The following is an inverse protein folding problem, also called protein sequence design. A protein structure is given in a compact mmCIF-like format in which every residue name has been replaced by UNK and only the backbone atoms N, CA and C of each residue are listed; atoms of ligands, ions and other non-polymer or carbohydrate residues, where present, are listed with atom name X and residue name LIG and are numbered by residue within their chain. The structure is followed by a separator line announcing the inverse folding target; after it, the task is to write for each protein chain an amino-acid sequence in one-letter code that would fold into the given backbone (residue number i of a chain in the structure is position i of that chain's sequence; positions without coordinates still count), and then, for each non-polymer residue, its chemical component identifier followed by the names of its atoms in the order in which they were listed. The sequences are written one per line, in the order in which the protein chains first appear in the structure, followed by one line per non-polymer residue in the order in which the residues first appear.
data_IF_728763071095
#
_entry.id   IF_728763071095
#
_cell.length_a   1.000
_cell.length_b   1.000
_cell.length_c   1.000
_cell.angle_alpha   90.00
_cell.angle_beta   90.00
_cell.angle_gamma   90.00
#
_symmetry.space_group_name_H-M   'P 1'
#
loop_
_entity.id
_entity.type
_entity.pdbx_description
1 polymer ?
#
# COMPACT_ATOMS: atom_id res chain seq x y z
N UNK A 1 6.39 -40.30 -12.24
CA UNK A 1 5.99 -39.65 -11.17
C UNK A 1 5.57 -38.26 -11.14
N UNK A 2 4.43 -37.66 -10.99
CA UNK A 2 4.15 -36.04 -11.00
C UNK A 2 5.32 -34.96 -10.40
N UNK A 3 6.32 -34.46 -11.39
CA UNK A 3 7.05 -33.45 -10.93
C UNK A 3 6.11 -32.42 -9.82
N UNK A 4 6.10 -32.45 -8.72
CA UNK A 4 5.57 -32.01 -7.79
C UNK A 4 6.49 -30.22 -8.12
N UNK A 5 4.74 -29.76 -8.54
CA UNK A 5 5.51 -28.31 -8.98
C UNK A 5 5.69 -27.30 -7.90
N UNK A 6 6.31 -26.11 -7.78
CA UNK A 6 6.61 -25.24 -6.32
C UNK A 6 5.69 -25.03 -5.61
N UNK A 7 4.34 -25.03 -6.50
CA UNK A 7 3.01 -23.75 -6.30
C UNK A 7 1.88 -25.57 -5.23
N UNK A 8 2.29 -26.44 -5.85
CA UNK A 8 1.70 -27.89 -5.25
C UNK A 8 1.57 -28.33 -3.29
N UNK A 9 2.74 -27.38 -3.41
CA UNK A 9 2.77 -27.67 -1.82
C UNK A 9 2.32 -26.78 -0.82
N UNK A 10 0.91 -27.48 -0.09
CA UNK A 10 -0.03 -26.22 0.60
C UNK A 10 0.21 -26.44 1.78
N UNK A 11 1.27 -27.41 2.33
CA UNK A 11 2.02 -27.52 3.41
C UNK A 11 3.08 -26.72 3.70
N UNK A 12 3.71 -25.98 3.05
CA UNK A 12 5.08 -25.35 3.06
C UNK A 12 4.26 -23.86 2.71
N UNK A 13 3.45 -23.49 1.79
CA UNK A 13 2.42 -22.12 1.65
C UNK A 13 1.66 -21.84 2.87
N UNK A 14 1.33 -22.69 3.54
CA UNK A 14 0.29 -22.29 4.84
C UNK A 14 0.60 -22.63 6.23
N UNK A 15 2.33 -22.85 6.67
CA UNK A 15 2.60 -23.29 7.45
C UNK A 15 2.99 -22.38 8.65
N UNK A 16 2.61 -20.87 8.43
CA UNK A 16 2.36 -19.69 9.65
C UNK A 16 0.63 -19.78 9.93
N UNK A 17 0.09 -20.92 9.24
CA UNK A 17 -1.30 -20.67 9.58
C UNK A 17 -1.91 -21.99 10.95
N UNK A 18 -2.40 -21.51 11.81
CA UNK A 18 -3.46 -22.70 12.17
C UNK A 18 -4.43 -23.38 11.56
N UNK A 19 -5.19 -24.30 11.43
CA UNK A 19 -6.44 -25.00 11.55
C UNK A 19 -7.57 -24.16 11.18
N UNK A 20 -7.52 -23.31 12.85
CA UNK A 20 -8.32 -22.61 12.91
C UNK A 20 -8.31 -20.95 12.05
N UNK A 21 -7.00 -21.32 11.96
CA UNK A 21 -6.86 -19.41 11.12
C UNK A 21 -7.28 -19.80 8.99
N UNK A 22 -7.27 -21.25 8.73
CA UNK A 22 -7.48 -21.86 7.49
C UNK A 22 -9.15 -21.54 7.45
N UNK A 23 -9.66 -22.57 8.79
CA UNK A 23 -11.48 -22.38 8.57
C UNK A 23 -11.57 -20.99 8.21
N UNK A 24 -11.13 -20.18 9.30
CA UNK A 24 -11.95 -18.55 9.05
C UNK A 24 -11.68 -18.60 7.85
N UNK A 25 -10.09 -18.50 7.15
CA UNK A 25 -10.46 -17.95 5.97
C UNK A 25 -11.36 -18.36 4.54
N UNK A 26 -11.20 -19.86 4.84
CA UNK A 26 -11.99 -20.74 4.11
C UNK A 26 -13.83 -19.75 4.14
N UNK A 27 -13.99 -20.01 5.45
CA UNK A 27 -15.29 -19.23 5.37
C UNK A 27 -15.93 -18.28 4.91
N UNK A 28 -14.52 -16.69 5.13
CA UNK A 28 -14.70 -15.57 5.17
C UNK A 28 -14.67 -15.64 3.26
N UNK A 29 -13.93 -16.27 2.46
CA UNK A 29 -13.83 -16.27 1.02
C UNK A 29 -15.17 -16.79 0.25
N UNK A 30 -15.47 -17.82 1.16
CA UNK A 30 -16.95 -18.83 0.78
C UNK A 30 -18.14 -17.74 0.86
N UNK A 31 -18.06 -16.87 2.18
CA UNK A 31 -19.12 -15.61 2.32
C UNK A 31 -18.54 -14.17 1.00
N UNK A 32 -17.90 -13.93 1.28
CA UNK A 32 -17.67 -13.37 -0.02
C UNK A 32 -17.96 -13.77 -1.56
N UNK A 33 -17.40 -14.78 -1.55
CA UNK A 33 -18.24 -15.31 -3.27
C UNK A 33 -19.34 -14.73 -3.76
N UNK A 34 -20.62 -14.68 -2.74
CA UNK A 34 -21.75 -14.63 -2.30
C UNK A 34 -22.21 -13.48 -2.79
N UNK A 35 -22.55 -12.62 -4.20
CA UNK A 35 -22.76 -11.12 -4.25
C UNK A 35 -23.67 -10.59 -3.20
N UNK A 36 -25.15 -11.54 -3.42
CA UNK A 36 -25.93 -11.00 -2.39
C UNK A 36 -25.47 -11.01 -0.85
N UNK A 37 -24.88 -11.97 -0.29
CA UNK A 37 -24.43 -11.73 0.72
C UNK A 37 -23.48 -10.29 1.51
N UNK A 38 -22.48 -9.96 0.43
CA UNK A 38 -21.66 -8.85 0.57
C UNK A 38 -22.65 -7.77 0.66
N UNK A 39 -23.24 -7.65 -0.86
CA UNK A 39 -24.18 -5.88 -0.68
C UNK A 39 -24.73 -6.23 1.09
N UNK A 40 -25.78 -7.42 1.60
CA UNK A 40 -26.22 -7.32 2.60
C UNK A 40 -25.76 -6.83 3.69
N UNK A 41 -24.42 -7.69 3.80
CA UNK A 41 -23.31 -6.99 4.79
C UNK A 41 -22.65 -5.91 4.95
N UNK A 42 -22.33 -5.51 3.79
CA UNK A 42 -22.19 -4.07 3.36
C UNK A 42 -23.08 -3.03 4.30
N UNK A 43 -24.48 -3.26 3.75
CA UNK A 43 -25.26 -2.50 4.56
C UNK A 43 -25.38 -2.47 5.48
N UNK A 44 -25.38 -3.52 6.21
CA UNK A 44 -25.34 -4.03 7.88
C UNK A 44 -24.56 -3.27 8.29
N UNK A 45 -23.13 -3.39 7.97
CA UNK A 45 -22.00 -2.65 8.78
C UNK A 45 -22.15 -1.33 8.27
N UNK A 46 -22.46 -0.71 7.24
CA UNK A 46 -22.45 0.95 6.88
C UNK A 46 -23.53 1.48 8.22
N UNK A 47 -24.85 1.07 8.14
CA UNK A 47 -25.79 1.15 9.46
C UNK A 47 -24.95 1.10 11.08
N UNK A 48 -24.84 0.18 10.97
CA UNK A 48 -23.99 -0.32 12.58
C UNK A 48 -22.90 0.79 12.73
N UNK A 49 -21.80 0.97 12.02
CA UNK A 49 -21.42 2.10 12.70
C UNK A 49 -21.36 3.23 12.43
N UNK A 50 -22.97 3.91 11.52
CA UNK A 50 -23.32 5.32 11.63
C UNK A 50 -24.32 5.35 12.74
N UNK A 51 -24.87 3.86 13.35
CA UNK A 51 -25.51 4.04 14.60
C UNK A 51 -24.51 4.00 16.13
N UNK A 52 -23.12 4.00 15.33
CA UNK A 52 -22.09 3.60 16.78
C UNK A 52 -22.67 2.27 17.79
N UNK A 53 -22.96 1.54 16.72
CA UNK A 53 -23.12 -0.44 17.48
C UNK A 53 -21.59 -0.37 17.46
N UNK A 54 -21.38 -1.71 18.83
CA UNK A 54 -20.32 -1.80 18.84
C UNK A 54 -19.87 -3.23 18.22
N UNK A 55 -19.67 -2.68 16.62
CA UNK A 55 -19.03 -4.08 15.77
C UNK A 55 -17.75 -3.95 15.36
N UNK A 56 -16.97 -3.14 15.93
CA UNK A 56 -15.41 -3.00 15.85
C UNK A 56 -14.76 -4.21 15.88
N UNK A 57 -14.87 -4.51 17.13
CA UNK A 57 -14.45 -5.95 17.47
C UNK A 57 -14.25 -7.44 16.71
N UNK A 58 -15.63 -7.14 16.20
CA UNK A 58 -16.35 -8.44 15.07
C UNK A 58 -15.78 -8.01 13.68
N UNK A 59 -15.35 -6.68 13.44
CA UNK A 59 -14.66 -6.07 11.98
C UNK A 59 -13.67 -6.81 12.12
N UNK A 60 -12.76 -6.71 13.03
CA UNK A 60 -11.32 -6.45 13.36
C UNK A 60 -10.86 -7.86 13.28
N UNK A 61 -11.61 -9.03 14.05
CA UNK A 61 -11.34 -10.24 14.24
C UNK A 61 -11.92 -11.53 13.01
N UNK A 62 -12.35 -10.90 12.14
CA UNK A 62 -12.66 -11.46 10.92
C UNK A 62 -12.23 -10.97 9.19
N UNK A 63 -13.17 -9.53 8.95
CA UNK A 63 -12.52 -9.09 7.76
C UNK A 63 -11.04 -8.71 7.55
N UNK A 64 -10.87 -8.13 8.73
CA UNK A 64 -9.72 -6.98 8.74
C UNK A 64 -8.20 -7.69 9.15
N UNK A 65 -8.14 -8.74 9.93
CA UNK A 65 -7.11 -9.09 10.36
C UNK A 65 -6.62 -10.29 8.97
N UNK A 66 -7.41 -10.59 8.29
CA UNK A 66 -7.34 -11.18 6.97
C UNK A 66 -6.62 -10.50 6.00
N UNK A 67 -7.55 -9.12 6.06
CA UNK A 67 -6.57 -7.99 4.88
C UNK A 67 -5.67 -7.11 4.93
N UNK A 68 -5.72 -7.13 6.50
CA UNK A 68 -5.45 -5.79 6.75
C UNK A 68 -4.18 -6.33 8.37
N UNK A 69 -2.76 -6.11 8.13
CA UNK A 69 -1.56 -6.00 9.21
C UNK A 69 -1.81 -5.41 10.15
N UNK A 70 -2.21 -4.44 10.25
CA UNK A 70 -3.06 -3.59 11.65
C UNK A 70 -3.23 -2.41 11.23
N UNK A 71 -3.42 -1.19 12.41
CA UNK A 71 -3.80 -0.08 12.13
C UNK A 71 -2.86 1.24 12.21
N UNK A 72 -1.89 0.34 12.43
CA UNK A 72 -0.15 1.08 12.73
C UNK A 72 0.86 0.25 12.00
N UNK A 73 2.20 0.53 11.94
CA UNK A 73 3.46 -0.15 11.98
C UNK A 73 3.06 -1.26 12.90
N UNK A 74 3.27 -0.71 14.20
CA UNK A 74 3.37 -1.52 15.59
C UNK A 74 2.65 -2.68 15.67
N UNK A 75 1.25 -2.71 15.10
CA UNK A 75 0.70 -3.77 15.12
C UNK A 75 0.88 -4.31 14.64
N UNK A 76 1.41 -4.02 13.06
CA UNK A 76 2.20 -4.82 12.04
C UNK A 76 3.11 -5.88 12.55
N UNK A 77 3.99 -5.39 13.99
CA UNK A 77 5.54 -6.27 14.29
C UNK A 77 5.19 -7.69 14.24
N UNK A 78 4.27 -8.30 14.48
CA UNK A 78 3.88 -9.94 14.93
C UNK A 78 3.55 -10.37 13.63
N UNK A 79 3.08 -9.61 12.65
CA UNK A 79 3.12 -10.60 11.44
C UNK A 79 4.92 -10.54 10.48
N UNK A 80 5.30 -9.04 10.66
CA UNK A 80 6.58 -8.76 10.24
C UNK A 80 7.35 -10.04 10.63
N UNK A 81 6.98 -10.27 11.74
CA UNK A 81 8.26 -11.19 12.56
C UNK A 81 8.14 -12.56 12.22
N UNK A 82 6.59 -12.90 12.41
CA UNK A 82 6.17 -14.28 11.29
C UNK A 82 6.98 -15.00 10.27
N UNK A 83 6.61 -13.58 9.50
CA UNK A 83 6.73 -13.68 7.87
C UNK A 83 8.52 -13.76 7.88
N UNK A 84 8.89 -13.06 8.08
CA UNK A 84 10.96 -12.92 8.64
C UNK A 84 11.31 -14.45 8.75
N UNK A 85 10.71 -15.21 10.04
CA UNK A 85 11.19 -16.32 10.43
C UNK A 85 11.14 -17.59 9.32
N UNK A 86 10.49 -17.00 8.04
CA UNK A 86 10.45 -18.20 7.24
C UNK A 86 10.90 -17.22 5.73
N UNK A 87 12.17 -16.47 5.69
CA UNK A 87 12.55 -15.50 5.12
C UNK A 87 11.78 -15.31 3.98
N UNK A 88 10.48 -14.24 4.40
CA UNK A 88 10.31 -13.77 3.58
C UNK A 88 9.82 -12.60 4.25
N UNK A 89 10.49 -11.17 3.36
CA UNK A 89 10.31 -9.66 3.97
C UNK A 89 8.94 -9.56 3.91
N UNK A 90 8.84 -8.26 4.24
CA UNK A 90 7.40 -7.80 4.32
C UNK A 90 7.40 -5.93 3.83
N UNK A 91 6.10 -5.08 2.87
CA UNK A 91 6.05 -4.37 2.71
C UNK A 91 4.77 -3.81 3.34
N UNK A 92 4.92 -2.46 3.68
CA UNK A 92 3.95 -2.11 4.52
C UNK A 92 3.36 -1.21 3.49
N UNK A 93 1.98 -1.68 2.95
CA UNK A 93 0.99 -0.63 1.85
C UNK A 93 0.70 0.04 2.90
N UNK A 94 -0.10 1.58 2.46
CA UNK A 94 -0.46 2.25 3.25
C UNK A 94 -1.94 2.14 2.41
N UNK A 95 -2.80 1.84 3.25
CA UNK A 95 -4.15 1.45 2.57
C UNK A 95 -5.35 2.62 1.85
N UNK A 96 -4.77 3.98 2.25
CA UNK A 96 -5.80 5.42 1.93
C UNK A 96 -5.88 5.50 0.53
N UNK A 97 -7.01 5.52 -0.03
CA UNK A 97 -7.00 5.78 -0.93
C UNK A 97 -8.12 6.74 -1.24
N UNK A 98 -7.95 7.70 -2.56
CA UNK A 98 -9.68 8.18 -3.17
C UNK A 98 -9.81 9.37 -2.59
N UNK A 99 -8.65 10.05 -1.68
CA UNK A 99 -8.76 11.51 -1.25
C UNK A 99 -8.24 12.43 -2.16
N UNK A 100 -8.93 13.87 -2.00
CA UNK A 100 -8.46 14.73 -2.97
C UNK A 100 -8.21 15.88 -2.26
N UNK A 101 -7.96 16.01 -1.34
CA UNK A 101 -7.73 16.88 -0.62
C UNK A 101 -6.04 17.28 -0.24
N UNK A 102 -5.35 18.45 -0.39
CA UNK A 102 -3.95 18.40 0.24
C UNK A 102 -3.28 17.78 1.73
N UNK A 103 -4.39 17.72 2.31
CA UNK A 103 -4.05 17.79 4.02
C UNK A 103 -3.97 15.91 3.92
N UNK A 104 -4.73 15.15 2.91
CA UNK A 104 -4.56 14.08 2.99
C UNK A 104 -3.12 13.64 1.85
N UNK A 105 -2.89 14.16 1.01
CA UNK A 105 -1.57 14.11 0.61
C UNK A 105 -0.51 14.14 1.18
N UNK A 106 -0.60 15.40 2.39
CA UNK A 106 0.52 15.31 3.25
C UNK A 106 0.34 14.44 4.12
N UNK A 107 -0.62 14.14 4.32
CA UNK A 107 -0.99 13.13 5.38
C UNK A 107 -0.34 11.70 5.23
N UNK A 108 -0.63 11.58 3.74
CA UNK A 108 0.06 10.26 3.19
C UNK A 108 1.62 10.11 3.08
N UNK A 109 2.25 11.25 2.73
CA UNK A 109 3.52 11.51 2.56
C UNK A 109 3.65 11.46 3.80
N UNK A 110 3.87 11.77 4.37
CA UNK A 110 4.01 11.67 6.47
C UNK A 110 4.17 10.60 6.75
N UNK A 111 3.04 9.64 6.70
CA UNK A 111 2.63 7.87 6.49
C UNK A 111 4.20 7.26 5.85
N UNK A 112 4.37 7.72 4.69
CA UNK A 112 5.61 7.00 3.50
C UNK A 112 6.37 7.66 4.50
N UNK A 113 7.14 8.39 4.74
CA UNK A 113 8.20 9.15 5.77
C UNK A 113 8.35 8.41 6.79
N UNK A 114 6.79 7.43 7.53
CA UNK A 114 6.96 7.24 8.78
C UNK A 114 7.46 5.94 8.59
N UNK A 115 6.73 5.07 7.46
CA UNK A 115 7.09 3.94 7.70
C UNK A 115 8.75 3.41 6.72
N UNK A 116 9.60 4.78 6.41
CA UNK A 116 10.87 4.28 5.47
C UNK A 116 11.68 4.50 7.13
N UNK A 117 11.70 5.56 8.01
CA UNK A 117 12.37 5.78 9.11
C UNK A 117 11.58 4.10 9.89
N UNK A 118 10.78 3.84 9.74
CA UNK A 118 10.31 2.49 10.75
C UNK A 118 11.39 1.11 9.67
N UNK A 119 11.28 1.23 8.63
CA UNK A 119 12.10 -0.02 7.88
C UNK A 119 13.80 -0.06 8.03
N UNK A 120 14.46 1.42 8.03
CA UNK A 120 15.77 1.50 8.37
C UNK A 120 15.97 0.78 9.70
N UNK A 121 15.28 0.44 10.33
CA UNK A 121 15.41 -0.51 11.67
C UNK A 121 15.49 -1.59 11.48
N UNK A 122 15.27 -2.26 10.53
CA UNK A 122 14.31 -3.86 10.48
C UNK A 122 15.07 -4.48 9.04
N UNK A 123 15.47 -5.16 8.84
CA UNK A 123 16.16 -6.51 7.60
C UNK A 123 14.51 -6.82 7.05
N UNK A 124 13.72 -6.79 8.07
CA UNK A 124 12.22 -8.00 7.77
C UNK A 124 11.79 -6.63 6.67
N UNK A 125 12.06 -5.97 6.13
CA UNK A 125 11.34 -4.45 5.59
C UNK A 125 12.37 -3.63 4.79
N UNK A 126 12.76 -4.56 3.51
CA UNK A 126 14.02 -3.52 2.65
C UNK A 126 13.96 -2.18 1.73
N UNK A 127 12.12 -2.76 1.52
CA UNK A 127 11.61 -1.58 0.58
C UNK A 127 10.10 -1.09 1.35
N UNK A 128 10.18 -0.01 0.76
CA UNK A 128 8.58 1.53 1.40
C UNK A 128 8.40 1.41 0.11
N UNK A 129 6.48 1.85 -0.18
CA UNK A 129 6.25 1.50 -1.22
C UNK A 129 4.73 3.00 -0.78
N UNK A 130 4.75 3.50 -1.96
CA UNK A 130 3.61 4.54 -2.10
C UNK A 130 2.79 4.31 -3.66
N UNK A 131 1.57 5.17 -3.76
CA UNK A 131 0.94 5.45 -4.83
C UNK A 131 1.09 6.75 -5.47
N UNK A 132 1.69 6.94 -6.43
CA UNK A 132 1.37 8.34 -7.13
C UNK A 132 -0.02 9.30 -6.87
N UNK A 133 -0.98 8.70 -6.58
CA UNK A 133 -2.34 9.49 -6.31
C UNK A 133 -2.21 9.64 -5.05
N UNK A 134 -1.83 9.26 -4.21
CA UNK A 134 -1.63 9.36 -2.67
C UNK A 134 -0.96 10.36 -2.37
N UNK A 135 -0.32 11.15 -3.29
CA UNK A 135 0.36 12.59 -2.59
C UNK A 135 -0.41 13.32 -4.09
N UNK A 136 -0.92 13.55 -5.09
CA UNK A 136 -1.64 14.59 -5.33
C UNK A 136 -3.41 13.95 -6.20
N UNK A 137 -3.85 15.00 -6.96
CA UNK A 137 -5.12 14.35 -7.15
C UNK A 137 -4.75 13.80 -8.54
N UNK A 138 -5.52 12.60 -8.92
CA UNK A 138 -5.72 11.92 -10.18
C UNK A 138 -5.60 12.75 -11.60
N UNK A 139 -6.34 13.48 -11.63
CA UNK A 139 -6.47 14.99 -12.69
C UNK A 139 -5.45 15.35 -12.88
N UNK A 140 -4.21 15.65 -12.37
CA UNK A 140 -3.48 16.29 -12.47
C UNK A 140 -2.22 15.87 -13.75
N UNK A 141 -2.10 13.89 -12.84
CA UNK A 141 -1.74 12.87 -13.38
C UNK A 141 -2.31 12.87 -15.16
N UNK A 142 -3.16 12.63 -14.71
CA UNK A 142 -3.60 12.52 -16.51
C UNK A 142 -3.97 13.26 -17.60
N UNK A 143 -3.81 14.70 -17.04
CA UNK A 143 -3.66 15.86 -17.64
C UNK A 143 -2.50 16.14 -18.29
N UNK A 144 -1.62 16.11 -17.26
CA UNK A 144 -0.09 16.14 -17.76
C UNK A 144 0.41 14.65 -18.44
N UNK A 145 -0.19 13.75 -18.55
CA UNK A 145 0.50 12.41 -19.35
C UNK A 145 -0.27 12.72 -21.13
N UNK A 146 -1.95 13.71 -20.86
CA UNK A 146 -2.24 14.21 -22.33
C UNK A 146 -1.93 15.54 -22.85
N UNK A 147 -0.42 16.25 -22.02
CA UNK A 147 0.08 17.33 -22.47
C UNK A 147 -0.94 18.11 -22.47
N UNK A 148 -2.13 18.59 -21.54
CA UNK A 148 -2.63 19.69 -21.67
C UNK A 148 -1.99 20.36 -20.63
N UNK A 149 -2.43 21.98 -20.68
CA UNK A 149 -1.60 22.88 -20.29
C UNK A 149 -2.18 23.13 -18.60
N UNK A 150 -1.21 22.84 -17.58
CA UNK A 150 -2.15 23.37 -16.52
C UNK A 150 -2.35 25.12 -16.33
N UNK A 151 -3.65 25.19 -15.45
CA UNK A 151 -3.41 26.65 -14.87
C UNK A 151 -2.62 27.31 -14.46
N UNK A 152 -2.50 28.17 -13.39
CA UNK A 152 -1.85 28.57 -12.64
C UNK A 152 -1.46 27.75 -11.63
N UNK A 153 -2.69 27.59 -10.62
CA UNK A 153 -3.25 27.51 -9.80
C UNK A 153 -2.93 25.30 -9.85
N UNK A 154 -2.91 24.97 -11.28
CA UNK A 154 -2.92 23.32 -11.38
C UNK A 154 -1.23 22.87 -10.91
N UNK A 155 -0.62 24.07 -11.97
CA UNK A 155 0.94 24.45 -11.59
C UNK A 155 1.37 23.89 -10.78
N UNK A 156 0.78 24.86 -9.56
CA UNK A 156 1.66 25.41 -8.21
C UNK A 156 0.82 23.94 -7.19
N UNK A 157 0.00 23.36 -7.98
CA UNK A 157 -0.51 22.47 -7.45
C UNK A 157 0.92 21.12 -7.61
N UNK A 158 1.00 20.91 -8.89
CA UNK A 158 2.02 19.69 -9.37
C UNK A 158 3.04 20.05 -8.47
N UNK A 159 3.66 21.35 -8.46
CA UNK A 159 4.85 21.63 -7.57
C UNK A 159 4.94 20.97 -6.47
N UNK A 160 3.75 21.04 -5.86
CA UNK A 160 3.64 20.35 -4.65
C UNK A 160 3.51 18.50 -4.25
N UNK A 161 3.15 18.01 -5.62
CA UNK A 161 3.31 17.09 -5.86
C UNK A 161 4.68 16.51 -6.41
N UNK A 162 5.17 17.28 -7.05
CA UNK A 162 6.81 17.12 -7.46
C UNK A 162 7.99 16.72 -6.21
N UNK A 163 7.73 17.80 -5.14
CA UNK A 163 7.76 18.22 -3.74
C UNK A 163 7.80 17.11 -2.63
N UNK A 164 6.54 16.32 -2.47
CA UNK A 164 6.14 15.25 -1.84
C UNK A 164 7.36 14.25 -2.93
N UNK A 165 7.27 13.82 -3.59
CA UNK A 165 7.97 12.44 -4.26
C UNK A 165 9.69 12.95 -4.08
N UNK A 166 10.38 14.44 -3.72
CA UNK A 166 11.84 14.29 -3.73
C UNK A 166 11.76 14.09 -2.57
N UNK A 167 10.82 14.58 -1.37
CA UNK A 167 11.02 14.82 0.12
C UNK A 167 11.42 12.94 0.86
N UNK A 168 10.25 12.14 -0.15
CA UNK A 168 10.49 10.77 0.37
C UNK A 168 11.35 9.84 -0.36
N UNK A 169 11.86 10.65 -1.23
CA UNK A 169 13.02 9.83 -2.63
C UNK A 169 14.10 10.52 -1.44
N UNK A 170 14.34 11.43 -1.54
CA UNK A 170 15.28 12.00 -0.70
C UNK A 170 15.83 11.42 0.59
N UNK A 171 15.03 10.95 1.38
CA UNK A 171 14.66 10.35 2.93
C UNK A 171 15.27 8.87 2.77
N UNK A 172 14.40 8.32 1.77
CA UNK A 172 14.85 6.61 1.54
C UNK A 172 16.10 6.54 0.57
N UNK A 173 17.06 7.80 -0.16
CA UNK A 173 18.71 7.82 0.22
C UNK A 173 19.28 7.89 1.07
N UNK A 174 18.66 9.30 1.81
CA UNK A 174 19.10 9.12 3.05
C UNK A 174 19.83 7.87 4.14
N UNK A 175 18.93 7.13 3.98
CA UNK A 175 18.18 5.96 5.09
C UNK A 175 18.76 4.62 4.45
N UNK A 176 19.23 4.76 2.82
CA UNK A 176 19.36 3.61 2.77
C UNK A 176 18.48 2.36 2.19
N UNK A 177 16.67 2.77 2.37
CA UNK A 177 15.88 2.08 2.47
C UNK A 177 15.32 2.48 1.02
N UNK A 178 15.11 1.49 0.31
CA UNK A 178 14.14 1.47 -0.88
C UNK A 178 13.20 1.53 -0.98
N UNK A 179 12.63 2.65 -2.01
CA UNK A 179 10.96 2.38 -2.61
C UNK A 179 10.71 2.41 -3.59
N UNK A 180 9.25 1.65 -3.46
CA UNK A 180 8.60 1.27 -4.78
C UNK A 180 7.64 2.11 -4.97
N UNK A 181 7.65 2.34 -6.21
CA UNK A 181 6.52 3.80 -6.96
C UNK A 181 5.84 2.79 -7.37
N UNK A 182 4.20 2.49 -7.00
CA UNK A 182 3.21 1.60 -7.65
C UNK A 182 2.69 2.52 -8.69
N UNK A 183 2.46 2.05 -9.87
CA UNK A 183 1.62 1.38 -11.43
C UNK A 183 0.28 1.79 -10.33
N UNK A 184 -0.34 2.66 -11.38
CA UNK A 184 -1.79 2.84 -11.12
C UNK A 184 -2.78 3.05 -12.72
N UNK A 185 -3.61 3.68 -12.84
CA UNK A 185 -4.45 3.83 -14.10
C UNK A 185 -3.58 4.15 -15.12
N UNK A 186 -4.08 3.38 -16.39
CA UNK A 186 -3.15 3.63 -17.70
C UNK A 186 -3.44 5.17 -18.09
N UNK A 187 -4.75 5.64 -17.92
CA UNK A 187 -4.63 6.98 -18.66
C UNK A 187 -3.70 7.83 -17.49
N UNK A 188 -3.32 7.93 -16.55
CA UNK A 188 -2.22 8.73 -15.96
C UNK A 188 -0.49 8.35 -15.57
N UNK A 189 -0.32 7.54 -15.98
CA UNK A 189 0.46 6.36 -16.06
C UNK A 189 1.94 6.95 -16.43
N UNK A 190 1.92 7.83 -17.64
CA UNK A 190 2.82 8.42 -18.46
C UNK A 190 3.06 9.56 -17.59
N UNK A 191 2.61 10.53 -16.93
CA UNK A 191 2.94 11.33 -16.13
C UNK A 191 3.63 10.81 -14.72
N UNK A 192 2.95 9.75 -13.94
CA UNK A 192 3.66 9.19 -13.44
C UNK A 192 5.30 8.36 -13.44
N UNK A 193 5.25 7.76 -14.65
CA UNK A 193 6.32 7.43 -14.72
C UNK A 193 7.18 8.46 -15.44
N UNK A 194 7.17 9.64 -16.46
CA UNK A 194 7.49 10.69 -16.04
C UNK A 194 8.42 11.21 -14.81
N UNK A 195 7.42 11.13 -13.79
CA UNK A 195 8.02 11.70 -12.72
C UNK A 195 8.99 10.68 -11.78
N UNK A 196 8.97 9.50 -11.43
CA UNK A 196 9.26 8.35 -11.22
C UNK A 196 10.91 7.91 -11.95
N UNK A 197 10.99 8.66 -13.62
CA UNK A 197 12.46 8.52 -13.88
C UNK A 197 13.38 9.68 -13.40
N UNK A 198 12.74 11.07 -13.27
CA UNK A 198 13.36 11.84 -12.78
C UNK A 198 13.87 11.59 -10.95
N UNK A 199 12.92 10.70 -10.11
CA UNK A 199 13.55 10.67 -9.02
C UNK A 199 14.53 9.40 -9.21
N UNK A 200 14.36 9.05 -9.95
CA UNK A 200 15.52 7.81 -10.70
C UNK A 200 16.67 8.43 -10.57
N UNK A 201 16.61 9.74 -11.55
CA UNK A 201 17.68 10.33 -12.35
C UNK A 201 18.54 11.14 -11.03
N UNK A 202 17.97 11.54 -10.40
CA UNK A 202 17.99 12.35 -8.92
C UNK A 202 18.78 11.41 -8.25
N UNK A 203 18.14 10.41 -7.22
CA UNK A 203 18.60 9.44 -6.26
C UNK A 203 19.40 8.22 -6.25
N UNK A 204 19.21 7.40 -7.38
CA UNK A 204 19.79 6.33 -8.02
C UNK A 204 21.41 6.36 -8.39
N UNK A 205 22.29 7.24 -7.66
CA UNK A 205 23.36 7.76 -8.53
C UNK A 205 24.68 6.52 -7.98
N UNK A 206 24.80 6.04 -6.55
CA UNK A 206 26.11 4.55 -6.24
C UNK A 206 24.46 3.21 -6.61
N UNK A 207 23.66 3.28 -6.18
CA UNK A 207 22.87 1.88 -6.04
C UNK A 207 21.70 2.19 -6.32
N UNK A 208 20.58 1.30 -7.16
CA UNK A 208 19.02 1.63 -7.14
C UNK A 208 18.68 2.14 -5.30
N UNK A 209 18.06 2.95 -5.22
CA UNK A 209 16.81 3.11 -4.30
C UNK A 209 15.85 3.66 -4.60
N UNK A 210 15.00 4.28 -5.58
CA UNK A 210 13.76 4.57 -6.67
C UNK A 210 13.31 3.35 -7.30
N UNK A 211 12.93 2.73 -6.97
CA UNK A 211 11.63 1.81 -8.10
C UNK A 211 10.72 1.98 -8.69
N UNK A 212 10.01 1.64 -9.82
CA UNK A 212 8.79 1.88 -10.54
C UNK A 212 8.27 0.72 -10.45
N UNK A 213 6.99 0.69 -10.54
CA UNK A 213 6.17 -0.91 -11.54
C UNK A 213 5.49 -0.87 -12.39
#
# INVERSE_FOLDING_TARGET
MATQRLFDNTKIAFDLKSDSELERAYFLFKMISHQPLVRIGTAATNFALKAHLPVEGLIRSTVFDHFCGGVNEDDCLSVIDKMYSKGVCSVLDFSVEGKEEEANFDAAMQKTLKIINFADEKEAMPIAVFKPTGFGRFHLYQKKGEGKAFTEEEAQEWNRVVARFNKVCQLAKEKDVEVLIDAEESWMQDAADELCEEMMRLYNTEKPIVYNT
#
